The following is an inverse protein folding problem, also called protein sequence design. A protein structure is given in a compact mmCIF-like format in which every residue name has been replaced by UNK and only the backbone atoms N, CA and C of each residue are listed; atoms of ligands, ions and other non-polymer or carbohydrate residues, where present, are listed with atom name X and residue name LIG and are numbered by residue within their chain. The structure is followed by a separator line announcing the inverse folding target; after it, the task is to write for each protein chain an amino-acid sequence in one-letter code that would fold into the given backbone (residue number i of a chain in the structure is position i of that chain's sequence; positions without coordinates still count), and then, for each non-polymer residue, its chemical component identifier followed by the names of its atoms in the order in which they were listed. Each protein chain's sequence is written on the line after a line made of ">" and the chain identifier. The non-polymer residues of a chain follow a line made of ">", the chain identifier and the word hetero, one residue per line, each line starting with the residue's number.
data_IF_932826761719
#
_entry.id   IF_932826761719
#
_cell.length_a   1.000
_cell.length_b   1.000
_cell.length_c   1.000
_cell.angle_alpha   90.00
_cell.angle_beta   90.00
_cell.angle_gamma   90.00
#
_symmetry.space_group_name_H-M   'P 1'
#
loop_
_entity.id
_entity.type
_entity.pdbx_description
1 polymer ?
#
# COMPACT_ATOMS: atom_id res chain seq x y z
N UNK A 1 -29.54 -5.27 0.54
CA UNK A 1 -28.67 -5.76 0.48
C UNK A 1 -28.57 -5.83 -1.04
N UNK A 2 -29.13 -6.12 -2.26
CA UNK A 2 -28.80 -6.19 -3.67
C UNK A 2 -28.48 -4.88 -4.24
N UNK A 3 -29.09 -3.81 -3.75
CA UNK A 3 -28.65 -2.48 -4.52
C UNK A 3 -27.61 -2.17 -4.29
N UNK A 4 -27.18 -2.47 -2.68
CA UNK A 4 -25.69 -1.95 -2.70
C UNK A 4 -24.40 -3.13 -3.13
N UNK A 5 -24.85 -3.99 -3.43
CA UNK A 5 -24.11 -5.25 -3.69
C UNK A 5 -24.25 -4.64 -5.65
N UNK A 6 -24.81 -4.43 -5.97
CA UNK A 6 -24.73 -4.00 -7.54
C UNK A 6 -24.19 -2.97 -7.79
N UNK A 7 -24.40 -1.63 -7.07
CA UNK A 7 -23.17 -0.61 -6.82
C UNK A 7 -22.12 -0.43 -6.57
N UNK A 8 -21.32 -1.25 -5.74
CA UNK A 8 -20.52 -1.85 -5.05
C UNK A 8 -19.24 -2.37 -6.27
N UNK A 9 -20.28 -3.44 -7.28
CA UNK A 9 -19.65 -3.83 -8.53
C UNK A 9 -19.55 -3.03 -9.59
N UNK A 10 -20.37 -2.02 -9.66
CA UNK A 10 -20.34 -0.94 -11.15
C UNK A 10 -19.32 -0.01 -10.94
N UNK A 11 -19.06 0.66 -9.77
CA UNK A 11 -18.06 1.19 -9.24
C UNK A 11 -16.44 0.72 -9.19
N UNK A 12 -16.69 -0.55 -8.76
CA UNK A 12 -15.63 -1.51 -8.99
C UNK A 12 -14.97 -1.76 -10.76
N UNK A 13 -15.67 -1.93 -11.11
CA UNK A 13 -15.66 -2.21 -12.78
C UNK A 13 -15.00 -0.92 -13.07
N UNK A 14 -15.88 -0.10 -12.64
CA UNK A 14 -15.46 1.53 -13.52
C UNK A 14 -13.87 2.02 -13.35
N UNK A 15 -13.30 1.71 -11.94
CA UNK A 15 -12.03 1.92 -11.25
C UNK A 15 -11.44 1.28 -12.06
N UNK A 16 -11.93 -0.56 -12.19
CA UNK A 16 -10.99 -1.61 -12.97
C UNK A 16 -10.41 -1.04 -14.33
N UNK A 17 -11.55 -0.53 -15.38
CA UNK A 17 -11.65 -0.03 -16.17
C UNK A 17 -10.63 1.39 -16.80
N UNK A 18 -10.79 2.15 -15.28
CA UNK A 18 -9.77 3.35 -15.25
C UNK A 18 -8.50 3.26 -14.93
N UNK A 19 -8.11 1.37 -14.51
CA UNK A 19 -6.92 1.46 -13.66
C UNK A 19 -5.98 0.38 -15.16
N UNK A 20 -6.62 0.20 -16.27
CA UNK A 20 -6.59 -1.13 -16.92
C UNK A 20 -5.16 -0.27 -17.46
N UNK A 21 -4.42 -0.97 -18.34
CA UNK A 21 -3.86 -0.18 -19.65
C UNK A 21 -3.91 0.96 -20.53
N UNK A 22 -3.19 1.90 -20.11
CA UNK A 22 -3.49 3.55 -21.25
C UNK A 22 -4.89 4.26 -20.19
N UNK A 23 -5.19 3.78 -19.12
CA UNK A 23 -6.18 4.38 -18.31
C UNK A 23 -5.34 5.33 -17.32
N UNK A 24 -6.46 6.10 -16.93
CA UNK A 24 -5.85 7.78 -16.16
C UNK A 24 -5.39 7.16 -14.51
N UNK A 25 -5.86 6.05 -14.33
CA UNK A 25 -5.38 5.26 -13.78
C UNK A 25 -4.23 4.19 -13.24
N UNK A 26 -3.77 4.09 -14.23
CA UNK A 26 -3.08 2.71 -14.80
C UNK A 26 -1.89 3.17 -13.91
N UNK A 27 -1.05 2.15 -13.52
CA UNK A 27 0.16 2.79 -12.94
C UNK A 27 1.33 3.00 -13.91
N UNK A 28 1.57 2.72 -14.91
CA UNK A 28 2.20 3.62 -16.18
C UNK A 28 1.88 4.70 -16.88
N UNK A 29 0.23 4.91 -16.63
CA UNK A 29 -0.09 6.12 -16.95
C UNK A 29 1.07 7.62 -16.69
N UNK A 30 1.32 8.09 -17.53
CA UNK A 30 2.14 9.70 -17.42
C UNK A 30 1.66 10.40 -15.98
N UNK A 31 0.56 10.11 -15.94
CA UNK A 31 0.49 10.93 -14.70
C UNK A 31 0.65 10.07 -13.23
N UNK A 32 1.49 8.80 -13.73
CA UNK A 32 2.14 8.29 -12.42
C UNK A 32 3.37 9.14 -11.82
N UNK A 33 3.49 9.38 -10.36
CA UNK A 33 4.31 10.07 -9.79
C UNK A 33 6.35 9.91 -10.04
N UNK A 34 6.41 8.97 -10.54
CA UNK A 34 7.58 8.83 -10.94
C UNK A 34 7.74 9.39 -11.79
N UNK A 35 6.90 9.43 -13.08
CA UNK A 35 6.72 10.04 -14.42
C UNK A 35 6.68 11.73 -14.32
N UNK A 36 5.39 12.08 -13.75
CA UNK A 36 5.14 13.11 -13.42
C UNK A 36 6.23 14.20 -12.94
N UNK A 37 7.10 13.90 -11.86
CA UNK A 37 7.61 13.93 -11.02
C UNK A 37 9.28 13.63 -11.23
N UNK A 38 9.60 13.53 -12.40
CA UNK A 38 11.14 12.70 -11.98
C UNK A 38 11.99 13.67 -12.45
N UNK A 39 12.26 15.23 -12.70
CA UNK A 39 13.01 15.89 -12.72
C UNK A 39 12.72 17.42 -11.53
N UNK A 40 11.51 16.65 -10.18
CA UNK A 40 11.27 17.73 -9.83
C UNK A 40 12.30 17.53 -8.08
N UNK A 41 12.81 19.08 -8.17
CA UNK A 41 13.69 19.10 -7.08
C UNK A 41 12.72 19.20 -5.88
N UNK A 42 11.84 19.27 -5.92
CA UNK A 42 10.64 19.75 -4.68
C UNK A 42 10.18 18.33 -4.36
N UNK A 43 10.03 17.75 -5.68
CA UNK A 43 9.27 15.99 -5.14
C UNK A 43 10.74 15.65 -4.42
N UNK A 44 12.05 15.70 -4.81
CA UNK A 44 13.36 14.86 -4.34
C UNK A 44 13.10 15.33 -2.75
N UNK A 45 13.09 16.62 -2.25
CA UNK A 45 13.35 17.18 -1.14
C UNK A 45 11.98 16.72 0.00
N UNK A 46 10.76 16.25 -0.46
CA UNK A 46 9.60 15.71 0.00
C UNK A 46 9.76 14.25 -0.01
N UNK A 47 10.48 13.66 -0.68
CA UNK A 47 10.94 11.94 -1.06
C UNK A 47 11.57 11.51 0.48
N UNK A 48 12.63 12.45 1.04
CA UNK A 48 13.57 12.81 1.77
C UNK A 48 13.04 12.94 2.87
N UNK A 49 11.95 14.00 3.26
CA UNK A 49 11.09 14.05 4.08
C UNK A 49 10.14 12.59 4.52
N UNK A 50 9.73 11.95 3.13
CA UNK A 50 8.31 10.84 3.39
C UNK A 50 9.71 9.92 4.29
N UNK A 51 10.98 9.56 3.93
CA UNK A 51 11.91 8.65 4.35
C UNK A 51 11.72 8.89 5.75
N UNK A 52 12.29 10.53 6.42
CA UNK A 52 12.35 10.64 8.01
C UNK A 52 10.98 10.83 8.30
N UNK A 53 9.63 10.98 8.11
CA UNK A 53 8.66 10.66 8.68
C UNK A 53 8.25 9.49 8.87
N UNK A 54 8.60 8.56 8.57
CA UNK A 54 8.02 7.41 8.24
C UNK A 54 8.59 6.47 9.30
N UNK A 55 10.09 7.14 9.48
CA UNK A 55 11.23 6.33 10.69
C UNK A 55 10.67 7.10 12.01
N UNK A 56 10.42 7.97 12.13
CA UNK A 56 10.13 8.81 13.12
C UNK A 56 8.77 8.23 13.67
N UNK A 57 7.83 7.98 13.23
CA UNK A 57 6.58 7.14 13.62
C UNK A 57 6.79 6.17 15.14
N UNK A 58 7.57 5.54 14.83
CA UNK A 58 7.96 4.42 15.64
C UNK A 58 9.44 4.45 15.98
N UNK A 59 9.63 3.45 17.63
CA UNK A 59 11.33 3.78 17.64
C UNK A 59 11.49 2.32 18.24
N UNK A 60 11.81 1.05 17.54
CA UNK A 60 11.19 -0.36 17.76
C UNK A 60 13.01 -0.46 18.64
N UNK A 61 12.79 -1.69 19.42
CA UNK A 61 14.70 -1.84 20.06
C UNK A 61 15.21 -2.45 19.01
N UNK A 62 16.42 -2.17 19.48
CA UNK A 62 17.87 -2.32 18.45
C UNK A 62 18.35 -3.75 19.15
N UNK A 63 18.99 -4.52 18.06
CA UNK A 63 20.20 -5.24 18.29
C UNK A 63 19.72 -6.67 18.01
N UNK A 64 18.48 -6.93 18.74
CA UNK A 64 17.96 -8.72 18.20
C UNK A 64 18.02 -8.83 16.43
N UNK A 65 17.89 -8.04 16.03
CA UNK A 65 17.98 -7.60 14.63
C UNK A 65 17.13 -9.17 13.77
N UNK A 66 16.38 -9.34 14.08
CA UNK A 66 14.72 -10.12 14.19
C UNK A 66 13.96 -9.85 13.10
N UNK A 67 13.63 -10.38 12.49
CA UNK A 67 12.63 -10.34 11.10
C UNK A 67 11.22 -11.16 11.05
N UNK A 68 9.84 -10.44 10.58
CA UNK A 68 9.00 -11.00 10.57
C UNK A 68 8.69 -10.67 8.81
N UNK A 69 8.25 -11.67 8.40
CA UNK A 69 7.96 -11.52 6.56
C UNK A 69 6.64 -12.09 6.14
N UNK A 70 5.39 -11.18 5.90
CA UNK A 70 4.38 -11.83 5.61
C UNK A 70 4.22 -11.80 4.27
N UNK A 71 3.48 -13.03 3.76
CA UNK A 71 2.90 -13.41 2.06
C UNK A 71 1.48 -13.61 2.36
N UNK A 72 1.14 -13.62 1.22
CA UNK A 72 -0.60 -13.57 0.86
C UNK A 72 -0.79 -12.47 -0.29
N UNK A 73 -2.21 -12.64 -0.13
CA UNK A 73 -3.24 -11.91 -1.56
C UNK A 73 -3.45 -10.73 -0.53
N UNK A 74 -3.63 -9.72 -1.22
CA UNK A 74 -4.89 -8.62 -0.63
C UNK A 74 -6.64 -9.37 -0.02
N UNK A 75 -6.59 -8.59 1.19
CA UNK A 75 -7.83 -9.67 1.95
C UNK A 75 -7.69 -10.67 2.47
N UNK A 76 -6.62 -11.47 2.56
CA UNK A 76 -6.16 -12.82 2.91
C UNK A 76 -6.07 -12.65 4.14
N UNK A 77 -6.04 -11.63 4.94
CA UNK A 77 -6.26 -12.09 6.53
C UNK A 77 -5.14 -11.68 7.33
N UNK A 78 -3.97 -11.72 6.69
CA UNK A 78 -2.44 -11.53 6.94
C UNK A 78 -1.85 -10.70 8.56
N UNK A 79 -2.85 -9.35 9.16
CA UNK A 79 -2.76 -9.30 9.94
C UNK A 79 -3.67 -9.30 11.53
N UNK A 80 -4.49 -10.11 10.82
CA UNK A 80 -5.07 -11.19 11.61
C UNK A 80 -4.39 -12.43 12.44
N UNK A 81 -3.84 -13.00 11.74
CA UNK A 81 -2.67 -14.08 11.33
C UNK A 81 -1.68 -13.66 12.60
N UNK A 82 -0.89 -12.81 12.37
CA UNK A 82 0.37 -11.72 12.61
C UNK A 82 0.11 -11.01 14.11
N UNK A 83 -1.36 -10.64 14.21
CA UNK A 83 -1.57 -10.89 16.12
C UNK A 83 -1.93 -11.47 16.86
N UNK A 84 -2.10 -13.27 15.87
CA UNK A 84 -2.58 -14.44 16.57
C UNK A 84 -1.32 -14.67 17.29
N UNK A 85 0.25 -14.95 16.21
CA UNK A 85 0.77 -15.89 16.01
C UNK A 85 2.35 -15.05 16.34
N UNK A 86 2.39 -13.70 16.06
CA UNK A 86 3.72 -13.24 16.54
C UNK A 86 3.38 -12.74 18.41
N UNK A 87 4.21 -12.91 18.95
CA UNK A 87 4.16 -12.10 20.38
C UNK A 87 5.07 -10.71 20.14
N UNK A 88 4.47 -10.26 21.15
CA UNK A 88 5.55 -8.49 21.10
C UNK A 88 5.48 -7.86 19.88
N UNK A 89 4.48 -8.11 19.09
CA UNK A 89 4.45 -7.16 17.29
C UNK A 89 5.00 -5.58 17.90
N UNK A 90 4.93 -5.45 18.94
CA UNK A 90 4.80 -4.07 19.27
C UNK A 90 6.52 -3.84 19.10
N UNK A 91 7.36 -4.31 19.04
CA UNK A 91 8.87 -4.48 18.89
C UNK A 91 9.24 -4.58 17.81
N UNK A 92 8.84 -4.76 16.61
CA UNK A 92 8.84 -4.38 15.25
C UNK A 92 7.97 -3.44 14.60
N UNK A 93 9.06 -2.57 14.17
CA UNK A 93 8.76 -2.05 13.06
C UNK A 93 8.09 -2.55 11.70
N UNK A 94 6.28 -1.89 11.49
CA UNK A 94 6.00 -2.04 10.27
C UNK A 94 6.41 -1.50 9.20
N UNK A 95 6.77 -2.31 8.17
CA UNK A 95 7.71 -2.09 6.81
C UNK A 95 6.65 -2.25 5.80
N UNK A 96 5.15 -1.53 5.90
CA UNK A 96 4.51 -1.62 4.53
C UNK A 96 4.34 -0.54 4.11
N UNK A 97 3.89 -1.07 2.44
CA UNK A 97 3.59 0.03 1.40
C UNK A 97 2.81 1.32 1.78
N UNK A 98 1.78 0.83 2.40
CA UNK A 98 0.62 1.27 2.56
C UNK A 98 0.45 2.91 3.38
N UNK A 99 1.29 2.95 4.36
CA UNK A 99 1.27 4.50 5.11
C UNK A 99 2.34 5.23 3.83
N UNK A 100 3.57 4.81 2.95
CA UNK A 100 3.78 5.24 2.39
C UNK A 100 2.92 6.00 1.23
N UNK A 101 2.18 5.57 0.66
CA UNK A 101 1.04 5.82 -0.16
C UNK A 101 0.21 7.26 0.50
N UNK A 102 -0.06 7.13 1.73
CA UNK A 102 -0.95 7.77 2.30
C UNK A 102 -0.18 9.18 1.97
N UNK A 103 0.94 9.65 2.87
CA UNK A 103 2.07 10.41 2.23
C UNK A 103 1.84 10.94 1.12
N UNK A 104 2.15 10.39 0.00
CA UNK A 104 2.54 10.71 -1.49
C UNK A 104 0.45 11.14 -1.92
N UNK A 105 -0.59 10.43 -1.36
CA UNK A 105 -1.63 10.77 -1.83
C UNK A 105 -2.11 12.35 -0.76
N UNK A 106 -1.82 12.05 0.20
CA UNK A 106 -1.52 13.73 1.10
C UNK A 106 -0.93 14.65 0.54
N UNK A 107 0.07 14.56 0.52
CA UNK A 107 1.06 15.67 -0.57
C UNK A 107 0.14 16.46 -2.17
N UNK A 108 -0.66 15.11 -2.80
CA UNK A 108 -1.15 15.35 -4.26
C UNK A 108 -2.37 15.86 -3.90
N UNK A 109 -3.53 15.55 -2.55
CA UNK A 109 -4.61 16.70 -1.92
C UNK A 109 -4.46 17.92 -1.62
N UNK A 110 -3.16 18.33 -1.42
CA UNK A 110 -2.25 19.60 -0.75
C UNK A 110 -2.19 20.53 -2.05
N UNK A 111 -1.29 20.22 -2.91
CA UNK A 111 -0.91 20.72 -4.03
C UNK A 111 -1.62 20.48 -5.43
N UNK A 112 -2.99 19.88 -5.24
CA UNK A 112 -4.19 19.54 -6.48
C UNK A 112 -4.01 19.00 -7.94
N UNK A 113 -2.65 18.22 -7.30
CA UNK A 113 -2.31 17.53 -8.53
C UNK A 113 -3.13 16.93 -9.22
N UNK A 114 -4.01 16.10 -8.59
CA UNK A 114 -4.74 15.30 -9.39
C UNK A 114 -6.65 15.57 -9.03
N UNK A 115 -6.63 16.87 -8.87
CA UNK A 115 -7.85 17.38 -8.82
C UNK A 115 -9.02 17.07 -9.79
N UNK A 116 -8.56 16.79 -11.13
CA UNK A 116 -9.24 16.76 -12.46
C UNK A 116 -9.87 14.86 -12.20
N UNK A 117 -8.92 14.12 -11.51
CA UNK A 117 -9.24 12.70 -11.40
C UNK A 117 -10.11 12.67 -10.00
N UNK A 118 -9.83 13.37 -9.27
CA UNK A 118 -10.54 13.70 -8.04
C UNK A 118 -12.32 14.12 -7.99
N UNK A 119 -12.28 15.15 -8.95
CA UNK A 119 -13.56 15.86 -9.63
C UNK A 119 -14.31 14.41 -10.44
N UNK A 120 -13.65 13.28 -10.86
CA UNK A 120 -14.42 12.21 -11.87
C UNK A 120 -15.86 11.54 -10.86
N UNK A 121 -16.85 11.62 -11.45
CA UNK A 121 -17.97 11.35 -10.39
C UNK A 121 -17.97 9.86 -11.35
N UNK A 122 -18.08 8.80 -10.18
CA UNK A 122 -18.23 7.36 -10.41
C UNK A 122 -19.97 7.08 -10.41
N UNK A 123 -20.16 5.26 -10.49
CA UNK A 123 -21.27 4.88 -11.10
C UNK A 123 -22.51 5.28 -9.99
N UNK A 124 -21.69 5.63 -8.24
CA UNK A 124 -22.64 5.93 -7.65
C UNK A 124 -22.91 7.42 -6.92
N UNK A 125 -22.68 7.95 -8.06
CA UNK A 125 -22.95 9.62 -7.91
C UNK A 125 -21.95 10.33 -7.18
N UNK A 126 -21.03 9.64 -6.01
CA UNK A 126 -20.24 10.01 -5.65
C UNK A 126 -18.76 9.81 -6.54
N UNK A 127 -17.19 11.24 -6.18
CA UNK A 127 -16.60 11.51 -6.73
C UNK A 127 -15.55 10.13 -6.41
N UNK A 128 -14.28 10.06 -7.11
CA UNK A 128 -13.01 9.36 -6.69
C UNK A 128 -12.75 9.80 -5.47
N UNK A 129 -12.29 8.55 -5.10
CA UNK A 129 -11.65 8.99 -3.66
C UNK A 129 -10.21 8.92 -3.72
N UNK A 130 -9.76 9.99 -2.48
CA UNK A 130 -8.38 10.07 -2.66
C UNK A 130 -7.76 8.61 -2.49
N UNK A 131 -7.69 7.47 -2.08
CA UNK A 131 -7.08 6.24 -1.93
C UNK A 131 -7.20 5.68 -2.81
N UNK A 132 -7.93 6.01 -4.51
CA UNK A 132 -7.99 5.24 -5.35
C UNK A 132 -7.34 5.58 -6.31
N UNK A 133 -6.38 6.75 -5.82
CA UNK A 133 -5.04 7.14 -6.77
C UNK A 133 -3.77 6.11 -6.95
N UNK A 134 -4.02 5.12 -5.20
CA UNK A 134 -3.32 4.46 -4.74
C UNK A 134 -2.28 4.16 -6.02
N UNK A 135 -2.97 4.06 -7.26
CA UNK A 135 -2.01 3.12 -8.55
C UNK A 135 -0.91 3.99 -9.29
N UNK A 136 -1.29 5.21 -9.47
CA UNK A 136 -0.42 6.48 -9.67
C UNK A 136 0.76 6.74 -8.43
N UNK A 137 1.06 6.54 -7.51
CA UNK A 137 1.94 6.53 -6.40
C UNK A 137 2.85 4.96 -6.58
N UNK A 138 2.24 4.31 -7.40
CA UNK A 138 2.85 2.90 -6.71
C UNK A 138 4.32 2.69 -6.63
N UNK A 139 4.48 3.04 -7.77
CA UNK A 139 6.10 2.41 -8.43
C UNK A 139 6.94 3.88 -6.98
N UNK A 140 6.82 4.46 -7.02
CA UNK A 140 7.48 5.56 -5.69
C UNK A 140 7.25 4.79 -4.75
N UNK A 141 6.04 4.42 -4.07
CA UNK A 141 5.90 3.75 -3.14
C UNK A 141 7.00 2.53 -2.77
N UNK A 142 7.17 1.88 -4.02
CA UNK A 142 7.62 0.89 -3.81
C UNK A 142 8.99 1.01 -4.31
N UNK A 143 10.07 2.17 -4.15
CA UNK A 143 10.81 2.45 -4.23
C UNK A 143 11.40 2.93 -2.67
N UNK A 144 10.41 3.91 -1.88
CA UNK A 144 10.43 4.35 -0.77
C UNK A 144 10.88 3.61 0.19
N UNK A 145 9.38 2.32 0.04
CA UNK A 145 9.56 1.44 1.05
C UNK A 145 10.61 0.77 1.34
N UNK A 146 11.06 0.38 0.00
CA UNK A 146 12.72 0.00 -0.09
C UNK A 146 13.75 0.54 0.49
N UNK A 147 13.91 1.94 0.33
CA UNK A 147 15.04 2.64 0.84
C UNK A 147 14.59 3.18 2.47
N UNK A 148 12.97 2.85 2.86
CA UNK A 148 12.72 2.80 4.55
C UNK A 148 13.85 1.58 4.84
N UNK A 149 13.17 0.12 4.19
CA UNK A 149 13.74 -1.27 4.81
C UNK A 149 15.04 -1.41 4.90
N UNK A 150 15.93 -0.87 4.08
CA UNK A 150 17.07 -0.88 3.60
C UNK A 150 17.75 0.39 5.42
N UNK A 151 17.40 1.47 4.97
CA UNK A 151 17.77 2.05 6.51
C UNK A 151 17.56 1.50 7.65
N UNK A 152 16.21 0.76 7.63
CA UNK A 152 15.62 0.41 9.03
C UNK A 152 16.57 -1.33 9.40
N UNK A 153 16.83 -1.86 8.84
CA UNK A 153 17.78 -2.82 8.47
C UNK A 153 19.04 -2.57 8.99
N UNK A 154 19.81 -1.53 8.42
CA UNK A 154 21.46 -1.12 8.96
C UNK A 154 21.76 -0.90 9.99
N UNK A 155 20.26 -0.01 10.78
CA UNK A 155 20.38 0.06 12.05
C UNK A 155 20.02 -1.11 13.24
N UNK A 156 19.74 -2.30 12.83
CA UNK A 156 19.79 -3.48 13.09
C UNK A 156 18.71 -2.93 14.02
N UNK A 157 17.38 -2.81 13.33
CA UNK A 157 16.24 -2.55 14.51
C UNK A 157 15.33 -3.94 13.86
N UNK A 158 13.91 -4.14 14.98
CA UNK A 158 13.08 -5.34 14.50
C UNK A 158 12.11 -4.97 13.26
N UNK A 159 12.23 -5.45 12.13
CA UNK A 159 11.73 -5.46 11.60
C UNK A 159 10.16 -6.14 11.02
N UNK A 160 8.93 -5.98 10.66
CA UNK A 160 8.19 -6.58 10.07
C UNK A 160 7.69 -5.93 8.65
N UNK A 161 8.52 -7.22 8.05
CA UNK A 161 7.86 -6.67 6.34
C UNK A 161 6.95 -7.12 5.49
N UNK A 162 5.97 -6.05 5.34
CA UNK A 162 4.69 -6.77 4.97
C UNK A 162 4.82 -6.73 3.36
N UNK A 163 4.21 -7.66 2.74
CA UNK A 163 4.04 -8.36 1.30
C UNK A 163 2.93 -9.23 0.82
N UNK A 164 2.45 -9.63 -0.13
CA UNK A 164 2.29 -10.31 -1.32
C UNK A 164 3.16 -11.73 -1.29
N UNK A 165 4.42 -11.09 -2.00
CA UNK A 165 5.09 -11.96 -2.16
C UNK A 165 5.27 -12.53 -3.63
N UNK A 166 4.24 -12.03 -4.33
CA UNK A 166 3.86 -11.92 -5.66
C UNK A 166 5.05 -12.27 -6.85
N UNK A 167 6.31 -11.52 -6.94
CA UNK A 167 7.15 -11.54 -7.52
C UNK A 167 8.48 -12.16 -6.97
N UNK A 168 8.35 -12.93 -8.08
CA UNK A 168 9.28 -14.23 -7.52
C UNK A 168 10.76 -14.26 -6.58
N UNK A 169 11.17 -12.47 -7.47
CA UNK A 169 13.20 -11.82 -6.84
C UNK A 169 12.57 -11.66 -5.57
N UNK A 170 11.29 -10.99 -5.20
CA UNK A 170 11.37 -10.12 -3.89
C UNK A 170 11.61 -10.90 -2.93
N UNK A 171 10.75 -12.16 -2.58
CA UNK A 171 11.53 -12.72 -1.27
C UNK A 171 12.67 -12.99 -1.27
N UNK A 172 14.04 -14.06 -2.06
CA UNK A 172 15.29 -13.87 -2.09
C UNK A 172 16.05 -12.50 -2.01
N UNK A 173 15.50 -11.44 -2.71
CA UNK A 173 15.97 -10.02 -2.21
C UNK A 173 16.02 -10.01 -1.40
N UNK A 174 14.66 -10.04 -0.46
CA UNK A 174 14.87 -9.33 0.94
C UNK A 174 15.52 -10.18 1.98
N UNK A 175 15.53 -11.81 1.40
CA UNK A 175 16.11 -12.73 2.25
C UNK A 175 17.82 -12.12 2.54
N UNK A 176 18.23 -12.06 0.91
CA UNK A 176 19.61 -11.21 0.49
C UNK A 176 20.16 -10.20 1.65
N UNK A 177 19.22 -9.01 1.66
CA UNK A 177 19.29 -7.97 2.48
C UNK A 177 19.26 -8.22 4.10
N UNK A 178 18.57 -9.03 4.37
CA UNK A 178 18.92 -9.45 5.66
C UNK A 178 20.10 -9.96 6.20
N UNK A 179 20.16 -11.21 5.35
CA UNK A 179 21.84 -12.13 5.21
C UNK A 179 22.82 -10.73 5.32
N UNK A 180 22.76 -9.94 4.70
CA UNK A 180 24.13 -8.42 4.24
C UNK A 180 24.43 -7.82 5.99
N UNK A 181 23.08 -7.52 6.63
CA UNK A 181 22.56 -6.94 7.60
C UNK A 181 23.18 -7.80 9.03
N UNK A 182 23.17 -8.98 8.64
CA UNK A 182 22.92 -10.14 10.29
C UNK A 182 22.12 -10.25 10.88
N UNK A 183 20.92 -9.97 10.29
CA UNK A 183 19.66 -10.18 10.91
C UNK A 183 19.87 -12.12 11.19
N UNK A 184 20.10 -12.53 12.37
CA UNK A 184 19.45 -13.68 12.70
C UNK A 184 18.46 -14.65 13.40
N UNK A 185 17.53 -13.81 13.06
CA UNK A 185 15.94 -14.47 13.06
C UNK A 185 15.58 -14.16 11.84
N UNK A 186 14.87 -14.89 11.38
CA UNK A 186 13.20 -14.67 9.98
C UNK A 186 12.25 -15.39 10.32
N UNK A 187 11.24 -14.64 10.75
CA UNK A 187 9.83 -15.65 10.66
C UNK A 187 8.84 -15.40 9.38
N UNK A 188 8.74 -16.19 8.64
CA UNK A 188 7.68 -16.36 7.25
C UNK A 188 6.78 -17.09 7.69
N UNK A 189 5.63 -15.53 7.53
CA UNK A 189 4.25 -15.97 7.42
C UNK A 189 3.08 -15.91 6.56
N UNK A 190 2.68 -17.17 5.83
CA UNK A 190 2.16 -17.32 4.22
C UNK A 190 0.48 -17.30 4.67
N UNK A 191 -0.18 -16.62 4.33
CA UNK A 191 -1.86 -16.60 4.05
C UNK A 191 -2.22 -17.06 3.06
N UNK A 192 -2.73 -18.31 3.31
CA UNK A 192 -3.61 -18.79 1.65
C UNK A 192 -4.95 -19.13 1.89
N UNK A 193 -5.55 -18.27 1.05
CA UNK A 193 -6.86 -18.45 1.10
C UNK A 193 -7.12 -18.60 -0.26
N UNK A 194 -8.41 -19.31 -1.07
CA UNK A 194 -8.88 -19.35 -2.66
C UNK A 194 -9.60 -17.70 -2.99
N UNK A 195 -8.59 -16.95 -4.19
CA UNK A 195 -8.48 -15.84 -4.50
C UNK A 195 -9.90 -15.53 -4.90
N UNK A 196 -10.79 -16.24 -5.19
CA UNK A 196 -12.09 -15.70 -4.97
C UNK A 196 -12.33 -15.24 -3.55
N UNK A 197 -12.02 -15.77 -2.36
CA UNK A 197 -11.89 -15.07 -1.04
C UNK A 197 -11.46 -13.86 -0.78
N UNK A 198 -10.07 -13.87 -0.78
CA UNK A 198 -8.85 -12.65 -0.97
C UNK A 198 -9.83 -11.81 -1.96
N UNK A 199 -9.99 -12.08 -2.64
CA UNK A 199 -10.70 -11.00 -4.32
C UNK A 199 -12.17 -10.04 -3.13
N UNK A 200 -13.60 -11.11 -2.67
CA UNK A 200 -14.81 -11.22 -2.08
C UNK A 200 -14.12 -9.52 -0.81
N UNK A 201 -13.29 -10.18 -0.07
CA UNK A 201 -12.90 -9.59 1.19
C UNK A 201 -12.08 -8.42 1.15
N UNK A 202 -10.98 -8.30 -0.09
CA UNK A 202 -10.76 -6.71 -0.34
C UNK A 202 -11.42 -5.69 -1.03
N UNK A 203 -12.49 -6.63 -1.80
CA UNK A 203 -13.74 -5.42 -2.23
C UNK A 203 -14.70 -5.15 -1.11
N UNK A 204 -14.92 -5.57 -0.38
CA UNK A 204 -15.47 -5.68 1.31
C UNK A 204 -14.87 -4.39 1.90
N UNK A 205 -13.55 -4.56 2.09
CA UNK A 205 -13.23 -3.43 2.88
C UNK A 205 -12.74 -2.18 2.18
N UNK A 206 -12.62 -2.48 0.98
CA UNK A 206 -12.43 -0.93 0.19
C UNK A 206 -13.92 -0.48 -0.17
N UNK A 207 -14.98 -1.56 -0.32
CA UNK A 207 -16.19 -0.63 -0.20
C UNK A 207 -16.51 -0.30 1.02
N UNK A 208 -16.76 -0.65 2.27
CA UNK A 208 -16.68 -0.41 3.60
C UNK A 208 -16.21 1.08 3.89
N UNK A 209 -14.91 1.78 3.44
CA UNK A 209 -14.27 2.65 4.09
C UNK A 209 -14.41 3.72 2.92
N UNK A 210 -15.04 3.03 1.62
CA UNK A 210 -15.82 3.81 0.61
C UNK A 210 -16.88 4.65 1.34
N UNK A 211 -17.61 3.98 1.50
CA UNK A 211 -19.08 4.13 2.04
C UNK A 211 -18.53 5.26 3.34
N UNK A 212 -17.34 5.15 3.85
CA UNK A 212 -17.18 5.71 5.50
C UNK A 212 -16.90 6.97 4.65
N UNK A 213 -16.18 6.71 3.77
CA UNK A 213 -15.88 8.65 2.92
C UNK A 213 -17.08 9.41 2.85
N UNK A 214 -17.64 8.35 1.64
CA UNK A 214 -18.46 9.56 1.53
C UNK A 214 -20.18 9.82 2.41
N UNK A 215 -19.59 9.32 3.64
CA UNK A 215 -20.47 9.50 4.79
C UNK A 215 -19.88 10.44 5.60
N UNK A 216 -18.71 11.12 5.38
CA UNK A 216 -17.54 12.46 6.19
C UNK A 216 -16.88 11.52 7.76
N UNK A 217 -16.91 10.52 7.10
CA UNK A 217 -16.47 9.87 8.61
C UNK A 217 -14.87 9.07 8.67
N UNK A 218 -14.44 9.17 7.01
CA UNK A 218 -13.27 8.64 6.74
C UNK A 218 -12.49 9.73 5.81
N UNK A 219 -11.82 10.16 5.89
CA UNK A 219 -11.21 11.79 5.28
C UNK A 219 -10.54 11.43 3.60
N UNK A 220 -10.29 9.80 3.64
CA UNK A 220 -9.12 9.38 2.32
C UNK A 220 -9.84 8.16 1.67
N UNK A 221 -11.20 7.85 2.25
CA UNK A 221 -11.56 6.70 1.36
C UNK A 221 -11.30 5.78 1.54
N UNK A 222 -11.01 4.23 0.91
CA UNK A 222 -10.41 2.90 0.85
C UNK A 222 -9.65 3.09 -0.68
N UNK A 223 -8.36 2.27 -0.36
CA UNK A 223 -7.93 1.83 -1.40
C UNK A 223 -8.52 1.08 -2.05
N UNK A 224 -8.52 0.57 -3.41
CA UNK A 224 -9.11 -0.11 -4.31
C UNK A 224 -7.83 -0.69 -5.20
N UNK A 225 -7.94 -1.75 -4.35
CA UNK A 225 -7.10 -2.90 -5.54
C UNK A 225 -7.76 -3.87 -6.94
N UNK A 226 -7.28 -3.51 -8.42
CA UNK A 226 -7.92 -3.81 -9.33
C UNK A 226 -7.17 -5.45 -9.09
N UNK A 227 -8.14 -5.87 -9.59
CA UNK A 227 -7.82 -7.92 -9.66
C UNK A 227 -7.74 -7.84 -11.60
N UNK A 228 -7.84 -7.22 -12.53
CA UNK A 228 -7.07 -7.17 -13.35
C UNK A 228 -5.73 -6.53 -13.73
N UNK A 229 -5.13 -7.42 -13.73
CA UNK A 229 -3.88 -7.69 -13.82
C UNK A 229 -2.87 -9.00 -13.66
N UNK A 230 -2.55 -10.22 -14.24
CA UNK A 230 -2.05 -11.47 -14.15
C UNK A 230 -2.28 -12.28 -13.20
#
# INVERSE_FOLDING_TARGET
>A
MIKSDSLRGEVAAQLAGMAASEGPLDTKSPTNTNIRYVASLSRWSFRKNVVEQYRSRETPPRGARSAVLTAGAPGAGKSLLLREHVAELYDYRPLGADVVKDFLIEQALTDGSYDNLLDTVLAAGARLAPRELAALVHDETTALIDQIRRKCLDRGENGLIEGTLRWPDHGPRVFAELVDKNYTSLRIIGVEVPRATAHEQALSRWWEVRLAWCADTEPVGGRFHSTCGD
#
